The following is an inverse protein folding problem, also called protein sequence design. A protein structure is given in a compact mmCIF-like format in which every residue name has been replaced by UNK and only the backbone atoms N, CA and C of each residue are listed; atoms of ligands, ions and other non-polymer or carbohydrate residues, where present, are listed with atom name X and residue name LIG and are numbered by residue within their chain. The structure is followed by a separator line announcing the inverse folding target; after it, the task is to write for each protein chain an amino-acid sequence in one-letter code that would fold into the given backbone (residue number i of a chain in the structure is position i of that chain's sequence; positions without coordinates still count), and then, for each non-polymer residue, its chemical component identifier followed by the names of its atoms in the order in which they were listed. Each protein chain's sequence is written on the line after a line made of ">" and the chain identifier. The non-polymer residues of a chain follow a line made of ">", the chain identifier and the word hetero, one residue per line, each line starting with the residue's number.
data_IF_027814698840
#
_entry.id   IF_027814698840
#
_cell.length_a   1.000
_cell.length_b   1.000
_cell.length_c   1.000
_cell.angle_alpha   90.00
_cell.angle_beta   90.00
_cell.angle_gamma   90.00
#
_symmetry.space_group_name_H-M   'P 1'
#
loop_
_entity.id
_entity.type
_entity.pdbx_description
1 polymer ?
#
# COMPACT_ATOMS: atom_id res chain seq x y z
N UNK A 1 -40.55 12.82 4.58
CA UNK A 1 -39.14 13.51 5.06
C UNK A 1 -37.85 12.51 5.16
N UNK A 2 -37.03 12.75 3.67
CA UNK A 2 -35.43 12.10 4.57
C UNK A 2 -35.00 13.05 3.47
N UNK A 3 -34.48 13.74 3.87
CA UNK A 3 -33.29 14.33 3.42
C UNK A 3 -31.86 13.57 3.37
N UNK A 4 -31.72 13.08 2.02
CA UNK A 4 -30.42 12.47 1.32
C UNK A 4 -29.20 13.58 1.99
N UNK A 5 -28.15 13.63 2.93
CA UNK A 5 -27.04 14.96 2.53
C UNK A 5 -26.14 14.19 1.60
N UNK A 6 -26.01 14.57 0.43
CA UNK A 6 -24.74 14.50 -0.46
C UNK A 6 -23.50 15.08 -0.13
N UNK A 7 -22.37 14.41 0.48
CA UNK A 7 -20.86 14.85 0.85
C UNK A 7 -20.52 15.13 -0.79
N UNK A 8 -20.25 16.31 -0.74
CA UNK A 8 -19.54 16.62 -2.22
C UNK A 8 -18.39 16.48 -2.12
N UNK A 9 -18.03 14.74 -2.62
CA UNK A 9 -16.72 14.27 -3.15
C UNK A 9 -16.11 15.15 -4.35
N UNK A 10 -14.83 15.79 -4.47
CA UNK A 10 -14.43 17.02 -5.25
C UNK A 10 -13.86 15.51 -6.33
N UNK A 11 -14.16 15.15 -7.05
CA UNK A 11 -13.95 14.23 -8.22
C UNK A 11 -14.65 14.30 -8.86
N UNK A 12 -14.51 14.16 -10.39
CA UNK A 12 -15.93 14.02 -11.29
C UNK A 12 -16.15 12.38 -11.44
N UNK A 13 -16.96 12.20 -10.79
CA UNK A 13 -18.12 10.81 -10.14
C UNK A 13 -18.84 10.45 -11.36
N UNK A 14 -18.54 10.14 -12.39
CA UNK A 14 -19.73 9.55 -13.43
C UNK A 14 -20.41 8.23 -12.81
N UNK A 15 -21.84 8.84 -13.58
CA UNK A 15 -22.99 7.89 -13.59
C UNK A 15 -22.69 6.12 -13.27
N UNK A 16 -21.75 5.71 -14.21
CA UNK A 16 -21.19 4.47 -13.87
C UNK A 16 -20.66 4.56 -12.67
N UNK A 17 -20.29 4.97 -12.10
CA UNK A 17 -19.27 4.97 -10.68
C UNK A 17 -20.40 4.81 -9.60
N UNK A 18 -21.42 5.61 -9.94
CA UNK A 18 -22.64 5.42 -8.77
C UNK A 18 -23.30 4.29 -8.96
N UNK A 19 -23.77 3.45 -10.36
CA UNK A 19 -24.23 2.06 -10.52
C UNK A 19 -23.42 1.39 -9.92
N UNK A 20 -21.89 1.16 -9.99
CA UNK A 20 -20.70 0.10 -9.46
C UNK A 20 -21.14 0.00 -7.81
N UNK A 21 -20.85 0.85 -7.62
CA UNK A 21 -21.66 1.22 -5.59
C UNK A 21 -23.11 0.95 -5.53
N UNK A 22 -23.90 1.04 -6.01
CA UNK A 22 -25.48 0.85 -6.41
C UNK A 22 -25.88 -0.84 -6.44
N UNK A 23 -24.53 -1.87 -6.71
CA UNK A 23 -24.92 -3.10 -7.02
C UNK A 23 -24.69 -3.64 -5.49
N UNK A 24 -25.95 -4.59 -5.30
CA UNK A 24 -26.68 -5.29 -4.39
C UNK A 24 -25.43 -5.96 -3.28
N UNK A 25 -25.89 -6.26 -2.19
CA UNK A 25 -24.97 -7.07 -1.07
C UNK A 25 -24.87 -8.16 -1.70
N UNK A 26 -23.53 -8.85 -1.97
CA UNK A 26 -23.01 -10.07 -1.83
C UNK A 26 -23.85 -10.67 -0.94
N UNK A 27 -24.88 -11.29 -1.78
CA UNK A 27 -25.49 -12.41 -0.88
C UNK A 27 -24.56 -13.96 -1.03
N UNK A 28 -23.96 -14.10 0.38
CA UNK A 28 -23.25 -14.89 0.72
C UNK A 28 -24.45 -16.35 1.22
N UNK A 29 -24.68 -17.50 0.26
CA UNK A 29 -25.76 -18.67 0.97
C UNK A 29 -24.83 -19.56 1.98
N UNK A 30 -25.57 -19.16 3.12
CA UNK A 30 -25.48 -20.11 4.81
C UNK A 30 -25.70 -21.50 4.05
N UNK A 31 -24.24 -22.06 4.03
CA UNK A 31 -24.92 -23.69 3.67
C UNK A 31 -23.51 -24.09 5.20
N UNK A 32 -24.81 -25.37 5.60
CA UNK A 32 -24.02 -26.09 7.04
C UNK A 32 -23.31 -26.68 7.03
N UNK A 33 -22.15 -27.66 7.45
CA UNK A 33 -21.42 -28.09 7.20
C UNK A 33 -21.09 -29.72 6.46
N UNK A 34 -20.43 -30.06 6.03
CA UNK A 34 -19.92 -31.47 6.21
C UNK A 34 -18.56 -31.93 6.43
N UNK A 35 -17.68 -32.22 7.32
CA UNK A 35 -16.43 -32.43 7.66
C UNK A 35 -15.46 -33.46 6.23
N UNK A 36 -14.53 -33.04 5.33
CA UNK A 36 -13.85 -33.87 5.30
C UNK A 36 -12.05 -33.45 5.72
N UNK A 37 -11.41 -34.48 6.73
CA UNK A 37 -10.22 -33.97 7.14
C UNK A 37 -9.27 -34.35 6.02
N UNK A 38 -8.37 -33.49 5.42
CA UNK A 38 -7.14 -33.53 4.94
C UNK A 38 -5.94 -32.81 5.06
N UNK A 39 -4.94 -32.55 5.52
CA UNK A 39 -3.67 -31.76 5.21
C UNK A 39 -3.29 -30.60 5.62
N UNK A 40 -3.01 -29.48 6.08
CA UNK A 40 -2.60 -28.32 6.32
C UNK A 40 -1.19 -28.99 5.05
N UNK A 41 -1.49 -28.46 4.14
CA UNK A 41 0.05 -28.05 3.23
C UNK A 41 -0.58 -26.73 2.80
N UNK A 42 -0.20 -25.63 3.85
CA UNK A 42 0.41 -24.03 3.53
C UNK A 42 1.45 -23.88 2.51
N UNK A 43 0.87 -24.05 1.30
CA UNK A 43 1.66 -23.85 0.59
C UNK A 43 2.31 -21.89 0.60
N UNK A 44 3.34 -22.16 1.01
CA UNK A 44 3.98 -20.61 1.28
C UNK A 44 4.32 -20.45 -0.26
N UNK A 45 3.03 -19.77 -0.82
CA UNK A 45 2.87 -19.16 -2.12
C UNK A 45 3.87 -17.88 -1.88
N UNK A 46 5.13 -18.49 -2.58
CA UNK A 46 6.08 -17.33 -3.43
C UNK A 46 5.49 -16.08 -3.72
N UNK A 47 5.69 -15.14 -3.20
CA UNK A 47 5.29 -14.19 -4.09
C UNK A 47 5.39 -14.17 -5.22
N UNK A 48 4.30 -13.70 -6.12
CA UNK A 48 4.62 -13.93 -7.50
C UNK A 48 6.30 -13.03 -7.95
N UNK A 49 7.09 -14.06 -8.57
CA UNK A 49 8.22 -13.02 -8.91
C UNK A 49 7.90 -11.47 -9.95
N UNK A 50 6.74 -11.54 -10.07
CA UNK A 50 6.79 -9.82 -10.47
C UNK A 50 6.81 -9.05 -9.09
N UNK A 51 6.31 -9.52 -8.03
CA UNK A 51 6.41 -8.47 -6.70
C UNK A 51 7.60 -7.78 -6.52
N UNK A 52 8.72 -8.78 -6.14
CA UNK A 52 9.52 -8.84 -5.71
C UNK A 52 10.81 -7.28 -6.84
N UNK A 53 10.58 -7.95 -8.12
CA UNK A 53 11.16 -6.98 -9.29
C UNK A 53 10.26 -5.36 -9.23
N UNK A 54 8.89 -5.62 -8.81
CA UNK A 54 8.23 -4.21 -8.52
C UNK A 54 8.55 -3.68 -7.04
N UNK A 55 8.51 -4.41 -6.03
CA UNK A 55 9.42 -3.56 -5.03
C UNK A 55 10.35 -2.70 -5.15
N UNK A 56 11.42 -3.57 -5.79
CA UNK A 56 12.88 -3.31 -6.04
C UNK A 56 12.45 -2.05 -6.95
N UNK A 57 11.34 -1.62 -7.69
CA UNK A 57 11.50 -0.35 -8.49
C UNK A 57 10.79 0.65 -7.39
N UNK A 58 9.85 -0.11 -6.43
CA UNK A 58 9.28 1.13 -5.37
C UNK A 58 10.39 1.61 -4.51
N UNK A 59 11.69 1.02 -3.79
CA UNK A 59 12.74 1.18 -3.74
C UNK A 59 13.52 1.98 -3.93
N UNK A 60 13.69 1.57 -5.41
CA UNK A 60 14.68 2.92 -5.89
C UNK A 60 13.62 4.50 -6.21
N UNK A 61 12.56 4.81 -6.12
CA UNK A 61 12.04 6.09 -6.42
C UNK A 61 11.99 6.16 -4.84
N UNK A 62 12.05 5.76 -3.31
CA UNK A 62 12.08 6.09 -2.35
C UNK A 62 13.79 6.24 -2.24
N UNK A 63 14.53 5.70 -2.89
CA UNK A 63 16.22 5.93 -2.81
C UNK A 63 16.30 7.35 -3.63
N UNK A 64 15.27 7.93 -4.81
CA UNK A 64 15.35 9.14 -5.12
C UNK A 64 15.05 10.51 -4.44
N UNK A 65 14.00 10.19 -3.64
CA UNK A 65 13.25 10.82 -2.70
C UNK A 65 14.30 11.24 -1.49
N UNK A 66 14.93 10.43 -1.11
CA UNK A 66 16.19 10.61 0.31
C UNK A 66 17.14 11.05 -0.02
N UNK A 67 17.65 10.99 -1.54
CA UNK A 67 18.88 11.77 -2.40
C UNK A 67 18.45 13.08 -2.39
N UNK A 68 17.05 13.86 -2.65
CA UNK A 68 16.82 14.90 -3.13
C UNK A 68 16.75 15.44 -1.89
N UNK A 69 16.15 14.90 -1.54
CA UNK A 69 15.86 15.44 0.49
C UNK A 69 17.03 15.93 1.28
N UNK A 70 18.25 15.00 0.47
CA UNK A 70 19.81 15.40 1.26
C UNK A 70 19.69 14.53 2.54
N UNK A 71 19.15 13.37 2.71
CA UNK A 71 18.98 12.84 4.12
C UNK A 71 20.39 11.77 3.60
N UNK A 72 20.67 10.67 4.49
CA UNK A 72 21.67 9.70 4.66
C UNK A 72 20.62 8.77 5.28
N UNK A 73 20.91 7.83 4.73
CA UNK A 73 20.58 6.34 5.61
C UNK A 73 21.49 6.24 6.44
N UNK A 74 21.23 5.46 7.47
CA UNK A 74 22.00 4.68 8.58
C UNK A 74 22.78 3.49 7.99
N UNK A 75 23.89 3.46 8.67
CA UNK A 75 24.82 2.27 7.96
C UNK A 75 23.61 0.40 8.39
N UNK A 76 22.99 0.64 9.36
CA UNK A 76 22.66 -0.27 9.97
C UNK A 76 21.11 -0.91 9.01
N UNK A 77 20.78 0.52 8.01
CA UNK A 77 19.19 0.07 7.44
C UNK A 77 19.66 -0.25 6.07
N UNK A 78 18.91 -0.96 5.44
CA UNK A 78 18.70 -1.11 3.57
C UNK A 78 17.42 -0.31 3.81
N UNK A 79 17.25 0.25 2.36
CA UNK A 79 16.11 1.16 1.97
C UNK A 79 14.58 0.12 1.82
N UNK A 80 15.00 -1.22 1.37
CA UNK A 80 13.48 -2.25 1.70
C UNK A 80 13.52 -2.48 2.95
N UNK A 81 14.01 -2.53 4.32
CA UNK A 81 13.58 -2.50 5.10
C UNK A 81 13.00 -1.14 5.76
N UNK A 82 13.79 0.36 5.40
CA UNK A 82 12.79 1.30 5.64
C UNK A 82 12.10 1.36 4.99
N UNK A 83 11.28 1.08 4.00
CA UNK A 83 10.34 1.18 3.20
C UNK A 83 9.38 -0.10 3.64
N UNK A 84 9.62 -0.99 4.01
CA UNK A 84 8.41 -2.07 4.38
C UNK A 84 8.11 -1.79 6.14
N UNK A 85 9.02 -0.93 6.66
CA UNK A 85 9.03 -0.28 7.98
C UNK A 85 8.11 0.96 8.09
N UNK A 86 8.05 1.63 7.06
CA UNK A 86 7.33 3.13 6.90
C UNK A 86 5.82 2.55 6.33
N UNK A 87 5.87 1.40 5.35
CA UNK A 87 4.71 1.13 4.67
C UNK A 87 3.60 -0.19 5.10
N UNK A 88 4.47 -0.77 6.08
CA UNK A 88 3.81 -1.65 6.89
C UNK A 88 3.74 -2.92 7.02
N UNK A 89 2.84 -3.43 7.15
CA UNK A 89 2.18 -4.48 6.58
C UNK A 89 1.54 -4.90 5.23
N UNK A 90 1.25 -3.80 4.93
CA UNK A 90 0.17 -3.60 3.54
C UNK A 90 1.26 -3.25 2.85
N UNK A 91 2.86 -3.25 2.88
CA UNK A 91 3.37 -3.10 1.94
C UNK A 91 3.89 -4.52 1.03
N UNK A 92 3.02 -5.23 1.56
CA UNK A 92 2.75 -6.91 1.09
C UNK A 92 1.85 -6.75 -0.51
N UNK A 93 1.10 -6.09 -0.01
CA UNK A 93 -0.63 -5.85 -0.93
C UNK A 93 0.30 -5.36 -2.38
N UNK A 94 -0.01 -5.90 -3.61
CA UNK A 94 0.57 -5.35 -4.63
C UNK A 94 -0.67 -4.08 -4.98
N UNK A 95 -1.89 -4.12 -4.65
CA UNK A 95 -2.48 -2.76 -4.91
C UNK A 95 -2.00 -1.76 -4.15
N UNK A 96 -2.21 -1.58 -2.84
CA UNK A 96 -1.30 -0.86 -2.13
C UNK A 96 0.28 -0.37 -2.49
N UNK A 97 0.87 -1.56 -2.78
CA UNK A 97 1.79 -1.05 -3.33
C UNK A 97 2.28 -0.43 -4.63
N UNK A 98 0.78 -0.56 -5.38
CA UNK A 98 1.39 0.62 -6.73
C UNK A 98 0.66 1.44 -6.53
N UNK A 99 -0.12 2.21 -5.71
CA UNK A 99 -0.79 3.60 -5.06
C UNK A 99 0.33 4.30 -4.71
N UNK A 100 1.25 3.48 -3.78
CA UNK A 100 2.54 4.34 -3.04
C UNK A 100 3.64 4.31 -3.83
N UNK A 101 3.83 3.71 -5.00
CA UNK A 101 4.29 3.59 -6.43
C UNK A 101 4.62 4.77 -7.22
N UNK A 102 3.17 5.04 -7.40
CA UNK A 102 2.44 5.89 -8.32
C UNK A 102 2.47 7.32 -7.69
N UNK A 103 1.86 7.54 -6.25
CA UNK A 103 1.98 8.82 -5.81
C UNK A 103 3.65 9.15 -5.65
N UNK A 104 4.49 8.32 -5.36
CA UNK A 104 6.45 8.74 -4.97
C UNK A 104 6.43 9.52 -6.40
N UNK A 105 6.14 8.31 -7.65
CA UNK A 105 6.49 8.80 -8.74
C UNK A 105 6.19 10.14 -9.07
N UNK A 106 4.83 10.36 -8.86
CA UNK A 106 4.06 11.62 -9.57
C UNK A 106 4.41 12.65 -8.41
N UNK A 107 4.72 12.62 -6.98
CA UNK A 107 4.86 13.92 -5.95
C UNK A 107 6.25 13.78 -5.59
N UNK A 108 6.84 12.45 -5.96
CA UNK A 108 8.40 12.85 -5.35
C UNK A 108 8.68 13.08 -3.55
N UNK A 109 9.36 13.79 -3.23
CA UNK A 109 9.66 14.15 -1.69
C UNK A 109 8.49 14.65 -1.00
N UNK A 110 7.19 15.01 -1.63
CA UNK A 110 5.90 15.17 -1.37
C UNK A 110 4.76 14.19 -1.47
N UNK A 111 5.33 12.98 -1.84
CA UNK A 111 3.94 11.83 -1.46
C UNK A 111 4.39 11.30 -0.29
N UNK A 112 2.89 11.14 0.20
CA UNK A 112 2.69 10.26 1.39
C UNK A 112 3.10 9.94 2.10
N UNK A 113 3.97 8.36 0.93
CA UNK A 113 4.69 7.31 2.01
C UNK A 113 6.45 8.09 1.63
N UNK A 114 6.91 9.22 1.37
CA UNK A 114 7.97 9.72 1.42
C UNK A 114 8.14 10.52 2.24
N UNK A 115 7.08 11.43 2.62
CA UNK A 115 7.10 12.36 3.60
C UNK A 115 7.01 11.47 5.18
N UNK A 116 6.49 10.52 5.39
CA UNK A 116 6.32 9.84 6.65
C UNK A 116 7.71 8.89 6.50
N UNK A 117 8.67 8.38 5.47
CA UNK A 117 9.90 7.74 5.17
C UNK A 117 10.74 8.84 5.80
N UNK A 118 10.60 10.43 5.53
CA UNK A 118 11.72 10.99 5.80
C UNK A 118 11.88 11.60 7.24
N UNK A 119 10.28 11.54 7.99
CA UNK A 119 10.26 11.53 9.19
C UNK A 119 10.55 10.43 10.35
N UNK A 120 10.43 9.22 9.47
CA UNK A 120 11.03 8.70 10.16
C UNK A 120 12.56 8.23 10.32
N UNK A 121 13.15 8.54 8.92
CA UNK A 121 14.58 8.62 8.84
C UNK A 121 15.25 9.58 9.34
N UNK A 122 14.72 11.00 9.97
CA UNK A 122 15.32 11.95 11.14
C UNK A 122 15.02 11.68 12.15
N UNK A 123 13.80 10.58 12.82
CA UNK A 123 14.10 9.76 14.19
C UNK A 123 14.81 9.37 14.12
N UNK A 124 15.28 8.37 13.20
CA UNK A 124 16.27 6.96 13.73
C UNK A 124 18.07 7.62 13.46
N UNK A 125 17.94 8.87 12.81
CA UNK A 125 19.30 9.30 12.85
C UNK A 125 19.48 10.37 13.85
N UNK A 126 17.93 10.72 14.86
CA UNK A 126 18.50 11.27 16.12
C UNK A 126 18.94 10.56 17.08
N UNK A 127 18.43 9.00 17.00
CA UNK A 127 18.71 8.43 18.11
C UNK A 127 19.96 7.76 18.15
N UNK A 128 21.23 7.32 16.87
CA UNK A 128 21.96 7.68 16.73
C UNK A 128 23.28 8.38 16.88
#
# INVERSE_FOLDING_TARGET
>A
MNQIVLYQIVGNTTLSDLEFMRRDPIYFPSASSTLTSSSKASDAQSAPPDFEKFFSKVCDEYTRCVHEARRVLPPKWTMPELVRTVLGDDAIHHGFLTDAYYNVMLCGTRSWGCEELLKFLDLINYVF
#
